data_IF_416790996794
#
_entry.id   IF_416790996794
#
_cell.length_a   1.000
_cell.length_b   1.000
_cell.length_c   1.000
_cell.angle_alpha   90.00
_cell.angle_beta   90.00
_cell.angle_gamma   90.00
#
_symmetry.space_group_name_H-M   'P 1'
#
loop_
_entity.id
_entity.type
_entity.pdbx_description
1 polymer ?
#
# COMPACT_ATOMS: atom_id res chain seq x y z
N UNK A 1 -7.87 37.68 -34.92
CA UNK A 1 -5.84 37.79 -34.64
C UNK A 1 -6.20 37.64 -32.79
N UNK A 2 -5.01 36.51 -32.54
CA UNK A 2 -5.37 36.48 -31.20
C UNK A 2 -4.99 37.16 -30.18
N UNK A 3 -5.66 36.70 -28.95
CA UNK A 3 -5.26 37.25 -27.70
C UNK A 3 -4.02 36.54 -27.00
N UNK A 4 -3.29 37.45 -26.94
CA UNK A 4 -1.97 37.09 -26.47
C UNK A 4 -2.15 37.19 -25.18
N UNK A 5 -2.73 36.08 -23.85
CA UNK A 5 -2.25 35.87 -22.73
C UNK A 5 -0.87 35.90 -22.15
N UNK A 6 -0.36 36.25 -21.28
CA UNK A 6 0.93 35.13 -21.37
C UNK A 6 0.63 33.70 -20.24
N UNK A 7 0.83 32.91 -21.07
CA UNK A 7 0.63 32.12 -20.16
C UNK A 7 2.35 31.64 -19.78
N UNK A 8 2.48 30.96 -19.01
CA UNK A 8 4.09 30.41 -18.58
C UNK A 8 4.14 31.18 -17.50
N UNK A 9 4.03 30.89 -16.31
CA UNK A 9 4.53 30.81 -14.98
C UNK A 9 4.84 29.09 -14.90
N UNK A 10 6.34 29.05 -15.15
CA UNK A 10 6.84 27.92 -15.34
C UNK A 10 7.57 27.86 -13.60
N UNK A 11 7.53 26.81 -12.83
CA UNK A 11 7.29 27.17 -11.01
C UNK A 11 8.87 26.45 -11.23
N UNK A 12 9.52 27.30 -11.49
CA UNK A 12 11.47 27.63 -11.15
C UNK A 12 11.22 28.68 -10.32
N UNK A 13 11.91 28.20 -8.84
CA UNK A 13 12.11 28.97 -7.67
C UNK A 13 11.20 30.48 -7.11
N UNK A 14 9.89 30.01 -6.35
CA UNK A 14 9.35 30.79 -5.53
C UNK A 14 9.95 30.65 -4.14
N UNK A 15 11.25 31.66 -4.34
CA UNK A 15 12.09 31.92 -3.09
C UNK A 15 11.00 32.22 -1.82
N UNK A 16 10.91 31.39 -1.07
CA UNK A 16 9.36 31.70 0.40
C UNK A 16 10.30 33.07 0.84
N UNK A 17 11.67 33.13 1.41
CA UNK A 17 12.09 34.41 2.02
C UNK A 17 12.20 35.40 1.75
N UNK A 18 11.92 35.43 0.25
CA UNK A 18 11.45 36.59 -0.56
C UNK A 18 10.59 36.96 -0.68
N UNK A 19 9.08 36.05 -0.79
CA UNK A 19 7.87 36.37 -0.15
C UNK A 19 7.62 36.90 1.02
N UNK A 20 8.03 36.15 2.05
CA UNK A 20 7.80 36.64 3.26
C UNK A 20 8.85 38.08 3.69
N UNK A 21 9.79 38.20 3.30
CA UNK A 21 10.26 39.64 3.12
C UNK A 21 9.27 40.73 2.86
N UNK A 22 8.63 40.57 1.56
CA UNK A 22 7.72 41.81 1.14
C UNK A 22 6.58 42.20 2.55
N UNK A 23 6.15 41.38 3.48
CA UNK A 23 5.22 41.73 4.22
C UNK A 23 5.40 42.02 5.17
N UNK A 24 6.81 42.39 6.27
CA UNK A 24 7.56 43.10 6.97
C UNK A 24 6.46 42.86 8.66
N UNK A 25 5.94 42.03 8.42
CA UNK A 25 4.65 41.82 9.71
C UNK A 25 4.91 40.58 10.17
N UNK A 26 5.66 40.22 11.61
CA UNK A 26 5.66 39.02 11.53
C UNK A 26 4.53 38.35 12.40
N UNK A 27 3.27 38.55 12.48
CA UNK A 27 2.42 37.88 12.98
C UNK A 27 1.41 37.52 11.66
N UNK A 28 1.68 38.03 10.24
CA UNK A 28 1.39 37.29 8.41
C UNK A 28 2.17 36.53 8.69
N UNK A 29 3.57 36.26 8.85
CA UNK A 29 4.52 35.30 8.31
C UNK A 29 3.71 33.80 9.38
N UNK A 30 3.56 33.80 10.51
CA UNK A 30 2.82 32.44 10.73
C UNK A 30 1.74 32.46 10.60
N UNK A 31 0.75 33.63 10.16
CA UNK A 31 -0.49 32.57 9.04
C UNK A 31 -0.45 32.15 7.77
N UNK A 32 0.40 32.97 7.48
CA UNK A 32 1.05 32.06 6.04
C UNK A 32 1.40 30.92 5.93
N UNK A 33 2.81 31.33 6.67
CA UNK A 33 3.50 29.69 6.64
C UNK A 33 2.24 28.54 7.16
N UNK A 34 1.61 28.00 8.04
CA UNK A 34 0.48 27.69 8.43
C UNK A 34 -0.40 27.40 7.45
N UNK A 35 -1.00 28.37 6.91
CA UNK A 35 -1.91 28.13 5.50
C UNK A 35 -1.42 27.58 4.58
N UNK A 36 -0.18 27.77 3.95
CA UNK A 36 0.68 27.82 2.97
C UNK A 36 1.08 26.17 3.14
N UNK A 37 2.35 25.85 4.40
CA UNK A 37 1.89 24.71 4.69
C UNK A 37 1.40 23.53 4.68
N UNK A 38 0.14 23.87 5.05
CA UNK A 38 -1.46 22.82 4.81
C UNK A 38 -1.87 22.85 3.88
N UNK A 39 -1.72 23.96 2.53
CA UNK A 39 -2.61 23.78 1.64
C UNK A 39 -1.10 23.01 0.10
N UNK A 40 -0.09 23.36 0.73
CA UNK A 40 1.17 22.65 -0.02
C UNK A 40 1.00 20.96 0.60
N UNK A 41 1.06 20.39 1.40
CA UNK A 41 0.98 19.27 2.48
C UNK A 41 -0.50 18.84 1.45
N UNK A 42 -1.86 19.00 1.79
CA UNK A 42 -3.21 18.85 0.77
C UNK A 42 -3.33 18.87 -0.65
N UNK A 43 -2.22 19.34 -1.15
CA UNK A 43 -2.02 19.48 -2.91
C UNK A 43 -1.02 17.92 -2.73
N UNK A 44 0.27 17.60 -1.97
CA UNK A 44 1.37 16.68 -2.24
C UNK A 44 0.15 15.29 -1.53
N UNK A 45 -0.57 15.31 -0.62
CA UNK A 45 -1.31 14.21 -0.49
C UNK A 45 -2.67 14.17 -1.73
N UNK A 46 -3.60 14.88 -2.71
CA UNK A 46 -3.83 14.60 -3.41
C UNK A 46 -2.72 14.25 -4.63
N UNK A 47 -1.67 14.45 -4.39
CA UNK A 47 -1.04 13.55 -5.43
C UNK A 47 -0.43 12.17 -5.46
N UNK A 48 -0.26 12.49 -4.04
CA UNK A 48 0.17 10.54 -3.24
C UNK A 48 -1.00 9.71 -3.53
N UNK A 49 -2.17 10.24 -3.38
CA UNK A 49 -3.46 9.33 -2.98
C UNK A 49 -3.45 9.16 -4.66
N UNK A 50 -3.73 10.32 -5.51
CA UNK A 50 -3.44 10.35 -7.15
C UNK A 50 -2.97 9.12 -7.62
N UNK A 51 -1.62 9.78 -7.34
CA UNK A 51 -0.09 8.19 -7.55
C UNK A 51 -0.75 6.82 -7.24
N UNK A 52 -0.95 6.43 -6.40
CA UNK A 52 -1.43 5.39 -5.42
C UNK A 52 -3.03 5.05 -5.53
N UNK A 53 -3.59 5.41 -6.06
CA UNK A 53 -5.44 5.13 -6.49
C UNK A 53 -5.57 4.98 -8.21
N UNK A 54 -4.79 5.82 -9.12
CA UNK A 54 -4.87 6.18 -10.13
C UNK A 54 -5.13 4.28 -10.93
N UNK A 55 -6.39 4.37 -11.44
CA UNK A 55 -6.15 3.48 -12.83
C UNK A 55 -5.31 3.02 -13.86
N UNK A 56 -3.90 2.58 -13.23
CA UNK A 56 -2.98 2.40 -14.47
C UNK A 56 -1.55 2.98 -13.56
N UNK A 57 -1.20 2.69 -12.34
CA UNK A 57 -0.28 3.00 -11.28
C UNK A 57 -0.26 1.63 -11.21
N UNK A 58 1.00 1.20 -11.91
CA UNK A 58 1.48 0.10 -11.78
C UNK A 58 2.42 -0.18 -10.43
N UNK A 59 2.95 0.71 -9.92
CA UNK A 59 3.61 0.59 -8.36
C UNK A 59 3.40 1.96 -7.72
N UNK A 60 3.45 1.13 -6.34
CA UNK A 60 3.80 2.03 -5.44
C UNK A 60 5.04 3.02 -5.62
N UNK A 61 5.45 3.95 -5.16
CA UNK A 61 6.88 4.80 -5.20
C UNK A 61 7.71 4.26 -4.02
N UNK A 62 9.23 3.95 -4.54
CA UNK A 62 9.91 3.12 -3.75
C UNK A 62 10.57 3.79 -2.92
N UNK A 63 10.22 5.24 -2.54
CA UNK A 63 10.54 6.44 -1.69
C UNK A 63 10.09 6.14 -0.71
N UNK A 64 9.15 5.70 -0.42
CA UNK A 64 8.27 5.19 0.47
C UNK A 64 8.59 3.91 1.43
N UNK A 65 9.70 3.29 0.47
CA UNK A 65 10.27 2.23 1.16
C UNK A 65 11.17 2.95 2.58
N UNK A 66 11.85 4.16 2.43
CA UNK A 66 12.20 4.63 3.47
C UNK A 66 11.57 5.32 4.82
N UNK A 67 9.93 5.48 4.58
CA UNK A 67 9.45 5.37 5.68
C UNK A 67 9.29 4.28 7.04
N UNK A 68 9.12 4.87 7.96
CA UNK A 68 8.84 4.33 9.21
C UNK A 68 7.81 3.62 9.61
N UNK A 69 7.54 2.84 10.17
CA UNK A 69 6.13 2.70 10.75
C UNK A 69 4.82 3.42 10.88
N UNK A 70 5.29 4.81 11.60
CA UNK A 70 4.84 5.66 11.77
C UNK A 70 3.87 6.72 10.64
N UNK A 71 5.49 6.68 9.42
CA UNK A 71 4.89 7.10 8.04
C UNK A 71 4.39 6.38 7.45
N UNK A 72 4.38 5.18 6.99
CA UNK A 72 3.48 4.21 6.57
C UNK A 72 2.20 4.10 6.72
N UNK A 73 1.82 4.34 8.53
CA UNK A 73 0.34 4.56 9.11
C UNK A 73 -0.32 6.33 8.33
N UNK A 74 0.20 7.05 8.50
CA UNK A 74 0.02 8.23 7.61
C UNK A 74 -0.24 8.10 6.53
N UNK A 75 0.65 7.82 5.25
CA UNK A 75 0.47 7.46 3.86
C UNK A 75 -0.39 6.58 3.57
N UNK A 76 -0.87 5.27 4.56
CA UNK A 76 -1.56 4.17 3.70
C UNK A 76 -3.08 4.50 4.58
N UNK A 77 -3.61 5.53 4.57
CA UNK A 77 -4.85 6.12 6.15
C UNK A 77 -5.76 4.92 4.44
N UNK A 78 -6.87 5.06 5.93
CA UNK A 78 -8.05 3.85 5.22
C UNK A 78 -8.61 4.49 3.91
N UNK A 79 -8.83 5.89 3.73
CA UNK A 79 -9.29 5.90 2.32
C UNK A 79 -8.52 5.35 1.31
N UNK A 80 -7.27 5.69 1.60
CA UNK A 80 -6.12 5.34 0.35
C UNK A 80 -6.27 3.79 -0.10
N UNK A 81 -6.19 3.58 1.20
CA UNK A 81 -5.97 1.92 1.05
C UNK A 81 -7.38 1.18 0.64
N UNK A 82 -8.89 1.64 0.63
CA UNK A 82 -10.18 0.99 0.15
C UNK A 82 -9.68 1.34 -1.17
N UNK A 83 -9.37 2.71 -1.90
CA UNK A 83 -9.22 2.38 -3.56
C UNK A 83 -7.93 1.89 -4.27
N UNK A 84 -7.25 1.15 -3.30
CA UNK A 84 -5.93 0.26 -4.07
C UNK A 84 -6.30 -0.74 -3.60
N UNK A 85 -5.66 -1.64 -5.20
CA UNK A 85 -5.44 -3.65 -4.68
C UNK A 85 -4.74 -3.65 -3.17
N UNK A 86 -5.73 -4.52 -2.58
CA UNK A 86 -4.96 -4.84 -1.27
C UNK A 86 -3.31 -5.66 -1.47
N UNK A 87 -3.43 -6.52 -2.71
CA UNK A 87 -2.36 -7.65 -2.88
C UNK A 87 -0.98 -6.77 -3.44
N UNK A 88 -1.36 -5.17 -4.53
CA UNK A 88 -0.49 -4.52 -4.35
C UNK A 88 0.20 -3.65 -3.48
N UNK A 89 -0.84 -3.58 -2.26
CA UNK A 89 -0.02 -2.46 -1.27
C UNK A 89 0.84 -3.81 0.05
N UNK A 90 0.11 -5.09 0.01
CA UNK A 90 0.84 -6.25 0.61
C UNK A 90 2.18 -6.79 0.42
N UNK A 91 2.82 -6.94 -0.96
CA UNK A 91 3.87 -6.53 -1.96
C UNK A 91 4.86 -5.59 -1.55
N UNK A 92 4.13 -4.15 -1.41
CA UNK A 92 4.76 -3.45 -1.09
C UNK A 92 4.85 -3.60 0.56
N UNK A 93 4.43 -3.87 1.21
CA UNK A 93 4.21 -3.64 2.73
C UNK A 93 5.44 -4.99 3.11
N UNK A 94 5.83 -5.91 2.09
CA UNK A 94 6.83 -7.12 2.09
C UNK A 94 8.34 -6.59 1.76
N UNK A 95 8.45 -5.49 0.58
CA UNK A 95 9.45 -4.81 0.19
C UNK A 95 9.71 -3.98 1.40
N UNK A 96 9.08 -3.02 2.03
CA UNK A 96 8.94 -2.30 2.77
C UNK A 96 9.68 -3.32 4.41
N UNK A 97 9.18 -4.15 4.65
CA UNK A 97 9.37 -5.73 5.92
C UNK A 97 10.54 -5.81 5.88
N UNK A 98 11.25 -6.30 4.23
CA UNK A 98 12.85 -6.81 3.92
C UNK A 98 13.63 -5.28 3.79
N UNK A 99 13.33 -3.93 4.00
CA UNK A 99 14.29 -2.92 3.66
C UNK A 99 15.09 -2.89 4.56
N UNK A 100 15.12 -3.15 6.03
CA UNK A 100 15.43 -2.95 7.13
C UNK A 100 15.03 -3.63 8.35
N UNK A 101 15.78 -3.66 9.05
CA UNK A 101 15.68 -4.53 10.03
C UNK A 101 14.68 -3.96 11.33
N UNK A 102 14.77 -2.79 11.49
CA UNK A 102 13.68 -2.26 12.52
C UNK A 102 12.55 -2.26 12.18
N UNK A 103 12.06 -2.49 10.71
CA UNK A 103 10.65 -2.62 9.88
C UNK A 103 9.94 -4.02 10.02
N UNK A 104 10.63 -5.03 10.67
CA UNK A 104 10.71 -6.15 11.01
C UNK A 104 10.14 -6.38 12.58
N UNK A 105 10.50 -5.33 13.78
CA UNK A 105 10.22 -5.40 14.40
C UNK A 105 8.63 -4.65 14.32
N UNK A 106 8.18 -3.98 13.94
CA UNK A 106 6.95 -2.81 13.67
C UNK A 106 5.57 -3.54 12.79
N UNK A 107 6.36 -4.80 11.89
CA UNK A 107 5.24 -5.56 10.94
C UNK A 107 3.86 -5.10 11.60
N UNK A 108 3.63 -6.12 13.06
CA UNK A 108 2.41 -5.86 13.22
C UNK A 108 1.46 -4.33 13.47
N UNK A 109 2.63 -3.37 13.71
CA UNK A 109 1.83 -1.74 14.00
C UNK A 109 1.43 -2.09 12.69
N UNK A 110 1.88 -2.29 11.20
CA UNK A 110 1.43 -1.60 9.78
C UNK A 110 0.28 -2.80 9.63
N UNK A 111 0.19 -4.08 9.60
CA UNK A 111 -0.49 -5.17 8.80
C UNK A 111 -1.73 -4.49 9.43
N UNK A 112 -2.58 -3.97 10.50
CA UNK A 112 -3.95 -3.32 10.49
C UNK A 112 -4.14 -2.58 9.41
N UNK A 113 -3.20 -1.70 8.75
CA UNK A 113 -3.80 -0.96 7.61
C UNK A 113 -4.48 -1.69 6.98
N UNK A 114 -4.18 -2.85 6.27
CA UNK A 114 -4.56 -3.48 5.44
C UNK A 114 -6.04 -4.12 5.31
N UNK A 115 -6.38 -3.55 3.46
CA UNK A 115 -8.47 -3.64 3.72
C UNK A 115 -8.24 -4.86 3.41
N UNK A 116 -9.39 -5.86 3.90
CA UNK A 116 -9.86 -7.31 3.61
C UNK A 116 -10.43 -7.29 1.89
N UNK A 117 -11.65 -5.94 2.10
CA UNK A 117 -12.44 -6.14 0.71
C UNK A 117 -11.53 -5.53 -0.31
N UNK A 118 -10.71 -5.69 -0.60
CA UNK A 118 -9.99 -4.78 -1.71
C UNK A 118 -8.97 -6.16 -1.86
N UNK A 119 -8.78 -7.33 -1.32
CA UNK A 119 -7.89 -8.30 -1.78
C UNK A 119 -8.87 -9.27 -2.43
N UNK A 120 -7.68 -9.35 -3.59
CA UNK A 120 -8.46 -10.45 -4.36
C UNK A 120 -7.45 -12.03 -4.57
N UNK A 121 -8.86 -12.66 -3.82
CA UNK A 121 -8.09 -14.03 -3.38
C UNK A 121 -7.18 -14.93 -4.47
N UNK A 122 -7.35 -14.56 -5.90
CA UNK A 122 -6.22 -15.22 -6.47
C UNK A 122 -5.08 -15.09 -6.79
N UNK A 123 -5.20 -13.37 -6.85
CA UNK A 123 -4.05 -12.49 -6.79
C UNK A 123 -3.05 -13.04 -5.14
N UNK A 124 -3.53 -12.98 -4.37
CA UNK A 124 -3.38 -13.40 -3.24
C UNK A 124 -2.27 -14.70 -2.81
N UNK A 125 -3.33 -15.70 -3.19
CA UNK A 125 -2.78 -17.07 -3.07
C UNK A 125 -1.65 -17.24 -4.04
N UNK A 126 -1.62 -16.99 -5.10
CA UNK A 126 -0.54 -16.63 -6.44
C UNK A 126 0.98 -15.70 -5.59
N UNK A 127 0.76 -14.85 -4.83
CA UNK A 127 1.24 -13.98 -4.00
C UNK A 127 1.89 -14.96 -3.21
N UNK A 128 1.43 -15.13 -1.80
CA UNK A 128 1.81 -16.42 -1.06
C UNK A 128 2.49 -17.41 -1.39
N UNK A 129 2.31 -17.88 -2.44
CA UNK A 129 2.66 -19.12 -3.35
C UNK A 129 3.53 -18.87 -3.40
N UNK A 130 3.99 -17.73 -4.10
CA UNK A 130 5.57 -17.05 -4.72
C UNK A 130 6.18 -16.46 -3.42
N UNK A 131 5.98 -16.28 -2.50
CA UNK A 131 6.53 -16.00 -1.21
C UNK A 131 6.97 -17.32 -0.08
N UNK A 132 6.69 -18.37 -0.88
CA UNK A 132 6.39 -19.38 -0.06
C UNK A 132 7.88 -20.62 -1.33
N UNK A 133 8.15 -20.07 -2.36
CA UNK A 133 8.94 -20.88 -3.49
C UNK A 133 10.41 -21.72 -2.97
N UNK A 134 10.62 -20.91 -2.26
CA UNK A 134 12.33 -21.25 -1.31
C UNK A 134 11.84 -22.98 -0.10
N UNK A 135 10.83 -23.06 -0.21
CA UNK A 135 10.04 -24.30 0.57
C UNK A 135 9.42 -25.24 -0.29
N UNK A 136 9.52 -25.09 -1.76
CA UNK A 136 9.02 -25.95 -2.50
C UNK A 136 9.49 -26.60 -3.86
N UNK A 137 10.55 -26.16 -4.18
CA UNK A 137 11.44 -26.51 -5.09
C UNK A 137 12.84 -27.16 -4.33
N UNK A 138 12.25 -28.48 -3.79
CA UNK A 138 13.18 -28.94 -2.87
C UNK A 138 13.30 -30.17 -4.31
N UNK A 139 12.39 -30.12 -4.97
CA UNK A 139 12.35 -31.28 -5.98
C UNK A 139 12.33 -30.82 -7.91
N UNK A 140 12.69 -30.02 -8.43
CA UNK A 140 13.13 -29.64 -10.18
C UNK A 140 14.02 -28.76 -10.48
N UNK A 141 15.16 -28.68 -9.99
CA UNK A 141 16.36 -28.12 -10.60
C UNK A 141 17.35 -29.17 -10.62
N UNK A 142 17.65 -30.18 -11.37
CA UNK A 142 18.90 -30.79 -12.18
C UNK A 142 19.96 -29.61 -12.80
N UNK A 143 21.01 -29.54 -12.06
CA UNK A 143 22.38 -28.88 -12.51
C UNK A 143 22.69 -27.89 -11.92
N UNK A 144 23.61 -27.37 -10.99
CA UNK A 144 24.94 -27.46 -11.12
C UNK A 144 25.18 -27.31 -9.55
N UNK A 145 26.06 -27.93 -8.88
CA UNK A 145 26.84 -28.29 -7.94
C UNK A 145 27.33 -27.05 -7.79
N UNK A 146 27.68 -26.51 -6.66
CA UNK A 146 28.52 -26.73 -5.07
C UNK A 146 28.63 -25.15 -4.17
N UNK A 147 28.36 -26.03 -2.89
CA UNK A 147 28.74 -25.49 -1.70
C UNK A 147 27.18 -24.96 -1.05
N UNK A 148 27.05 -25.49 0.11
CA UNK A 148 26.44 -24.81 1.59
C UNK A 148 25.24 -25.90 1.69
N UNK A 149 25.48 -26.45 2.21
CA UNK A 149 23.89 -26.97 3.96
C UNK A 149 22.95 -27.81 3.07
N UNK A 150 22.67 -29.01 2.66
CA UNK A 150 21.24 -29.32 2.17
C UNK A 150 20.39 -29.29 3.62
N UNK A 151 19.59 -28.64 4.26
CA UNK A 151 18.86 -29.47 4.60
C UNK A 151 18.93 -28.93 6.55
N UNK A 152 17.59 -28.08 6.76
CA UNK A 152 17.24 -27.99 8.18
C UNK A 152 15.91 -26.90 7.85
N UNK A 153 14.72 -27.09 8.16
CA UNK A 153 13.62 -26.34 8.82
C UNK A 153 14.20 -24.73 8.53
N UNK A 154 13.58 -24.20 7.19
CA UNK A 154 13.60 -23.05 6.87
C UNK A 154 12.61 -22.53 7.73
N UNK A 155 12.65 -21.95 8.89
CA UNK A 155 11.19 -21.61 9.66
C UNK A 155 10.46 -20.83 8.83
N UNK A 156 9.01 -20.86 8.74
CA UNK A 156 8.54 -19.36 8.36
C UNK A 156 8.59 -18.18 8.65
N UNK A 157 9.09 -16.84 7.82
CA UNK A 157 8.87 -15.62 8.48
C UNK A 157 8.02 -15.42 8.82
N UNK A 158 7.61 -13.77 9.61
CA UNK A 158 6.40 -13.70 10.27
C UNK A 158 5.11 -12.80 8.98
N UNK A 159 6.49 -12.56 8.16
CA UNK A 159 5.29 -11.84 6.95
C UNK A 159 4.66 -13.04 5.89
N UNK A 160 5.36 -14.20 5.68
CA UNK A 160 4.68 -15.56 5.52
C UNK A 160 3.59 -15.76 6.28
N UNK A 161 3.90 -16.28 7.17
CA UNK A 161 2.73 -16.79 8.58
C UNK A 161 1.55 -15.96 8.24
N UNK A 162 1.88 -14.77 8.12
CA UNK A 162 1.03 -13.47 7.90
C UNK A 162 0.17 -13.52 6.63
N UNK A 163 1.26 -14.20 5.47
CA UNK A 163 0.27 -14.28 4.53
C UNK A 163 -0.86 -15.31 4.26
N UNK A 164 0.05 -16.59 4.61
CA UNK A 164 -0.82 -17.82 4.63
C UNK A 164 -2.35 -17.36 5.94
N UNK A 165 -2.56 -17.18 7.35
CA UNK A 165 -3.85 -16.57 8.06
C UNK A 165 -4.31 -15.70 6.66
N UNK A 166 -3.83 -14.49 6.59
CA UNK A 166 -4.44 -13.66 5.57
C UNK A 166 -5.05 -14.69 4.28
N UNK A 167 -5.06 -15.38 4.16
CA UNK A 167 -5.32 -16.68 2.94
C UNK A 167 -6.47 -17.09 3.16
N UNK A 168 -6.08 -18.23 4.80
CA UNK A 168 -7.30 -18.54 5.15
C UNK A 168 -8.31 -18.02 5.98
N UNK A 169 -8.00 -16.68 5.92
CA UNK A 169 -9.44 -15.74 6.67
C UNK A 169 -10.20 -15.19 5.42
N UNK A 170 -9.49 -14.48 4.40
CA UNK A 170 -10.57 -14.69 2.81
C UNK A 170 -11.05 -15.64 2.45
N UNK A 171 -10.67 -16.92 2.35
CA UNK A 171 -11.03 -17.96 2.06
C UNK A 171 -12.73 -18.21 3.10
N UNK A 172 -12.72 -18.41 4.27
CA UNK A 172 -13.61 -18.08 5.08
C UNK A 172 -14.82 -17.19 4.83
N UNK A 173 -14.21 -15.97 5.01
CA UNK A 173 -14.58 -14.86 4.87
C UNK A 173 -15.91 -15.13 3.08
N UNK A 174 -15.09 -15.68 2.12
CA UNK A 174 -15.91 -16.28 1.16
C UNK A 174 -17.19 -17.16 0.87
N UNK A 175 -16.26 -18.06 1.93
CA UNK A 175 -17.38 -19.28 2.10
C UNK A 175 -18.73 -18.86 2.74
N UNK A 176 -18.32 -18.02 3.72
CA UNK A 176 -20.09 -17.69 4.35
C UNK A 176 -20.68 -16.92 4.17
N UNK A 177 -20.27 -15.67 2.79
CA UNK A 177 -20.79 -14.72 1.95
C UNK A 177 -21.37 -15.55 0.83
N UNK A 178 -21.08 -16.77 0.48
CA UNK A 178 -21.40 -17.87 -0.63
C UNK A 178 -22.99 -18.52 0.40
N UNK A 179 -22.51 -18.88 1.12
CA UNK A 179 -23.69 -20.24 2.21
C UNK A 179 -24.65 -18.61 2.76
N UNK A 180 -24.29 -17.58 2.88
CA UNK A 180 -25.76 -16.33 2.65
C UNK A 180 -26.27 -15.96 1.42
N UNK A 181 -25.44 -16.36 0.07
CA UNK A 181 -26.12 -15.32 -1.05
C UNK A 181 -27.19 -17.20 -1.17
N UNK A 182 -26.52 -18.06 -1.39
CA UNK A 182 -27.79 -19.59 -1.16
C UNK A 182 -28.49 -19.76 -0.34
N UNK A 183 -28.49 -19.15 1.09
CA UNK A 183 -29.78 -19.51 1.74
C UNK A 183 -30.92 -18.39 1.20
N UNK A 184 -30.32 -16.85 0.79
CA UNK A 184 -31.00 -15.59 0.43
C UNK A 184 -31.87 -15.63 -0.99
N UNK A 185 -31.24 -17.23 -1.71
CA UNK A 185 -32.11 -17.65 -3.18
C UNK A 185 -32.80 -18.59 -2.44
N UNK A 186 -32.52 -19.82 -1.61
CA UNK A 186 -33.43 -20.46 -1.37
C UNK A 186 -34.72 -20.11 -0.67
N UNK A 187 -34.86 -18.92 0.31
CA UNK A 187 -35.80 -17.76 1.13
C UNK A 187 -36.79 -17.02 0.03
N UNK A 188 -36.19 -16.93 -1.14
CA UNK A 188 -36.86 -16.48 -2.20
C UNK A 188 -37.53 -17.19 -3.21
N UNK A 189 -37.34 -18.45 -3.68
CA UNK A 189 -37.68 -19.27 -4.24
C UNK A 189 -39.11 -19.96 -2.79
N UNK A 190 -38.50 -19.91 -1.83
CA UNK A 190 -39.92 -20.14 -0.72
C UNK A 190 -41.22 -19.00 -0.92
N UNK A 191 -40.99 -17.99 -1.12
CA UNK A 191 -41.67 -16.58 -1.09
C UNK A 191 -42.67 -16.40 -2.40
N UNK A 192 -42.11 -17.20 -3.13
CA UNK A 192 -42.87 -17.22 -4.15
C UNK A 192 -43.65 -17.96 -5.02
N UNK A 193 -43.68 -19.13 -4.22
CA UNK A 193 -44.46 -20.15 -3.92
C UNK A 193 -45.64 -20.67 -3.28
#
# INVERSE_FOLDING_TARGET
MASHLPNDITFTSLDLDRLISLYKDKSIKGKIQGEWEEKILNQLWGVIINCLTREGSKRIPSEFLRLDHHGIKNVFVPPIVEAMNGVKLLKFIQKWYNYNTTNRMHLNDVLPIICLKNINIRQLYAFTKASLRKFSDGEESGKNEKNGESGKNEKLDDFQKFLIMLNLEILKITEEKKRLEEERERQKLINTL
#
